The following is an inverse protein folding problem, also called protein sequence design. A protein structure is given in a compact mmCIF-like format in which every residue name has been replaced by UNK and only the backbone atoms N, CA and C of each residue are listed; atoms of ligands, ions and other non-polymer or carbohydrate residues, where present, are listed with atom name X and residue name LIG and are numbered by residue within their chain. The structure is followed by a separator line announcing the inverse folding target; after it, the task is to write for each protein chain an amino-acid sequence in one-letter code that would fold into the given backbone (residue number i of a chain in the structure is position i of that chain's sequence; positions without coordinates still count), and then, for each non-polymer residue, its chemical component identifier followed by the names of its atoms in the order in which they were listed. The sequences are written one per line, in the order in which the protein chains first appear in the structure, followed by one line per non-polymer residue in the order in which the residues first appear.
data_IF_523106402013
#
_entry.id   IF_523106402013
#
_cell.length_a   1.000
_cell.length_b   1.000
_cell.length_c   1.000
_cell.angle_alpha   90.00
_cell.angle_beta   90.00
_cell.angle_gamma   90.00
#
_symmetry.space_group_name_H-M   'P 1'
#
loop_
_entity.id
_entity.type
_entity.pdbx_description
1 polymer ?
#
# COMPACT_ATOMS: atom_id res chain seq x y z
N UNK A 1 24.82 -1.51 26.39
CA UNK A 1 24.87 -2.94 25.69
C UNK A 1 24.04 -2.68 24.39
N UNK A 2 24.92 -2.65 23.12
CA UNK A 2 24.18 -2.13 21.58
C UNK A 2 23.52 -3.30 21.54
N UNK A 3 22.18 -3.35 21.46
CA UNK A 3 21.48 -4.35 20.77
C UNK A 3 21.19 -4.64 19.40
N UNK A 4 21.40 -6.34 19.29
CA UNK A 4 21.33 -6.72 17.82
C UNK A 4 20.25 -6.37 16.89
N UNK A 5 20.31 -5.58 15.83
CA UNK A 5 18.96 -5.63 14.60
C UNK A 5 18.18 -6.25 14.47
N UNK A 6 18.81 -7.87 14.16
CA UNK A 6 17.52 -8.60 14.32
C UNK A 6 18.10 -10.04 15.11
N UNK A 7 17.23 -10.82 15.81
CA UNK A 7 17.51 -11.94 15.83
C UNK A 7 18.47 -12.45 15.59
N UNK A 8 18.63 -12.82 13.70
CA UNK A 8 19.67 -13.55 13.12
C UNK A 8 21.13 -12.49 13.12
N UNK A 9 21.12 -11.24 13.54
CA UNK A 9 22.13 -10.32 13.80
C UNK A 9 23.28 -10.84 15.10
N UNK A 10 21.62 -10.81 16.10
CA UNK A 10 22.31 -11.68 17.31
C UNK A 10 23.33 -13.13 17.37
N UNK A 11 22.31 -13.70 17.06
CA UNK A 11 23.28 -15.18 16.35
C UNK A 11 25.04 -14.70 15.81
N UNK A 12 24.85 -14.21 14.64
CA UNK A 12 25.52 -13.77 13.87
C UNK A 12 27.05 -12.92 14.85
N UNK A 13 26.53 -12.22 15.75
CA UNK A 13 27.11 -11.70 16.96
C UNK A 13 27.80 -12.60 17.98
N UNK A 14 26.92 -13.48 18.49
CA UNK A 14 27.40 -14.26 19.14
C UNK A 14 28.75 -15.65 18.68
N UNK A 15 28.26 -15.88 17.43
CA UNK A 15 29.53 -16.58 16.41
C UNK A 15 30.86 -15.56 16.29
N UNK A 16 30.19 -14.76 15.93
CA UNK A 16 31.61 -13.07 16.08
C UNK A 16 32.44 -13.19 17.42
N UNK A 17 31.76 -13.51 18.49
CA UNK A 17 32.19 -13.00 19.85
C UNK A 17 32.87 -14.59 20.42
N UNK A 18 31.84 -15.58 20.08
CA UNK A 18 32.63 -16.87 20.40
C UNK A 18 33.44 -17.87 20.06
N UNK A 19 33.28 -17.42 18.75
CA UNK A 19 33.50 -18.45 17.00
C UNK A 19 32.76 -19.97 17.02
N UNK A 20 31.88 -20.14 17.88
CA UNK A 20 30.90 -21.48 17.71
C UNK A 20 29.60 -20.86 18.64
N UNK A 21 28.65 -21.67 18.33
CA UNK A 21 27.40 -21.28 19.47
C UNK A 21 26.67 -22.63 19.54
N UNK A 22 25.51 -23.31 19.89
CA UNK A 22 25.31 -24.69 19.76
C UNK A 22 23.94 -23.90 19.08
N UNK A 23 23.62 -25.09 18.53
CA UNK A 23 22.68 -24.73 17.23
C UNK A 23 21.01 -24.48 17.59
N UNK A 24 21.05 -24.85 18.43
CA UNK A 24 19.41 -24.67 19.36
C UNK A 24 19.58 -23.17 19.98
N UNK A 25 20.54 -22.32 19.60
CA UNK A 25 20.39 -20.85 19.50
C UNK A 25 20.05 -20.01 18.36
N UNK A 26 19.84 -21.38 17.03
CA UNK A 26 20.24 -20.60 15.73
C UNK A 26 18.45 -21.31 15.33
N UNK A 27 17.90 -20.21 15.23
CA UNK A 27 15.98 -20.33 14.94
C UNK A 27 16.37 -20.78 12.98
N UNK A 28 14.96 -21.43 12.59
CA UNK A 28 14.89 -22.03 11.55
C UNK A 28 15.55 -20.76 10.37
N UNK A 29 14.72 -19.17 10.68
CA UNK A 29 14.84 -18.08 9.87
C UNK A 29 16.43 -17.81 9.99
N UNK A 30 17.48 -18.26 10.63
CA UNK A 30 18.99 -17.85 11.16
C UNK A 30 19.74 -19.17 10.08
N UNK A 31 19.28 -20.18 10.29
CA UNK A 31 20.06 -21.01 10.04
C UNK A 31 19.45 -21.04 8.03
N UNK A 32 18.25 -20.65 7.58
CA UNK A 32 17.97 -20.02 5.88
C UNK A 32 19.13 -18.93 5.51
N UNK A 33 19.20 -18.00 6.74
CA UNK A 33 19.73 -16.41 6.46
C UNK A 33 21.24 -17.16 6.06
N UNK A 34 21.84 -18.53 7.53
CA UNK A 34 23.25 -18.55 7.14
C UNK A 34 23.62 -19.40 6.16
N UNK A 35 22.24 -19.92 5.19
CA UNK A 35 22.75 -21.00 4.19
C UNK A 35 24.06 -20.64 3.45
N UNK A 36 23.87 -20.07 2.57
CA UNK A 36 25.28 -19.49 1.87
C UNK A 36 26.48 -19.69 2.50
N UNK A 37 27.05 -19.25 3.74
CA UNK A 37 28.13 -19.21 4.77
C UNK A 37 28.40 -20.64 4.89
N UNK A 38 26.99 -22.06 5.02
CA UNK A 38 27.09 -23.48 5.37
C UNK A 38 27.56 -24.07 3.93
N UNK A 39 26.93 -23.62 3.03
CA UNK A 39 27.39 -23.96 1.59
C UNK A 39 28.96 -23.63 1.37
N UNK A 40 29.29 -22.56 1.58
CA UNK A 40 30.42 -21.86 1.21
C UNK A 40 31.70 -22.86 2.20
N UNK A 41 30.92 -23.32 3.18
CA UNK A 41 32.29 -23.73 4.65
C UNK A 41 32.54 -22.41 5.10
N UNK A 42 32.25 -21.31 4.83
CA UNK A 42 32.65 -19.94 6.12
C UNK A 42 32.58 -20.66 7.10
N UNK A 43 30.90 -21.26 7.49
CA UNK A 43 30.52 -21.96 8.75
C UNK A 43 30.24 -23.37 8.62
N UNK A 44 30.67 -24.16 9.30
CA UNK A 44 30.48 -25.63 9.56
C UNK A 44 29.53 -25.93 10.47
N UNK A 45 28.43 -26.62 10.28
CA UNK A 45 28.09 -27.67 11.85
C UNK A 45 28.52 -28.75 11.91
N UNK A 46 28.73 -28.85 13.08
CA UNK A 46 29.40 -29.91 14.33
C UNK A 46 28.94 -30.30 15.29
N UNK A 47 29.24 -32.08 15.75
CA UNK A 47 28.89 -32.52 16.41
C UNK A 47 29.82 -32.18 17.65
N UNK A 48 28.84 -31.82 19.02
CA UNK A 48 29.64 -31.65 19.95
C UNK A 48 28.74 -31.86 21.02
N UNK A 49 29.19 -33.43 21.59
CA UNK A 49 28.67 -34.21 22.67
C UNK A 49 27.39 -35.10 22.25
N UNK A 50 25.89 -34.58 23.06
CA UNK A 50 24.80 -35.21 22.52
C UNK A 50 24.13 -33.85 21.69
N UNK A 51 24.83 -32.79 21.51
CA UNK A 51 24.28 -31.56 20.31
C UNK A 51 24.96 -31.17 19.30
N UNK A 52 24.42 -30.27 18.46
CA UNK A 52 25.26 -29.65 17.43
C UNK A 52 25.49 -28.13 17.38
N UNK A 53 26.81 -27.69 17.22
CA UNK A 53 27.55 -26.72 16.95
C UNK A 53 27.45 -25.70 15.73
N UNK A 54 27.17 -24.55 15.83
CA UNK A 54 27.52 -23.85 14.45
C UNK A 54 29.36 -23.40 14.86
N UNK A 55 30.45 -23.26 14.15
CA UNK A 55 31.24 -22.78 13.77
C UNK A 55 32.00 -22.31 12.83
N UNK A 56 32.56 -20.99 12.93
CA UNK A 56 33.28 -20.35 12.06
C UNK A 56 34.67 -20.68 11.86
N UNK A 57 34.54 -20.86 10.89
CA UNK A 57 35.95 -21.71 10.01
C UNK A 57 37.02 -20.63 9.12
N UNK A 58 36.63 -19.81 8.25
CA UNK A 58 36.93 -18.51 7.57
C UNK A 58 36.25 -17.07 8.33
N UNK A 59 37.07 -16.80 9.30
CA UNK A 59 36.43 -15.32 10.26
C UNK A 59 36.73 -14.14 8.62
N UNK A 60 37.61 -14.59 8.21
CA UNK A 60 37.44 -13.32 7.17
C UNK A 60 36.73 -13.22 6.56
N UNK A 61 36.20 -14.58 5.58
CA UNK A 61 34.75 -14.26 5.00
C UNK A 61 33.53 -14.40 5.73
N UNK A 62 33.60 -14.49 6.81
CA UNK A 62 32.57 -14.53 8.24
C UNK A 62 31.94 -12.88 8.21
N UNK A 63 33.59 -12.26 8.42
CA UNK A 63 33.35 -10.53 8.29
C UNK A 63 32.73 -10.21 7.55
N UNK A 64 33.21 -10.16 5.85
CA UNK A 64 32.77 -9.60 5.22
C UNK A 64 31.36 -10.33 4.75
N UNK A 65 30.83 -11.24 4.70
CA UNK A 65 29.65 -11.25 4.64
C UNK A 65 28.60 -10.65 5.64
N UNK A 66 28.78 -10.85 6.78
CA UNK A 66 28.59 -9.87 7.72
C UNK A 66 28.14 -8.07 7.76
N UNK A 67 29.55 -7.57 7.06
CA UNK A 67 29.15 -6.22 6.63
C UNK A 67 28.97 -6.21 5.32
N UNK A 68 28.54 -7.14 4.48
CA UNK A 68 27.53 -7.17 3.71
C UNK A 68 26.26 -7.23 3.54
N UNK A 69 26.34 -8.16 4.37
CA UNK A 69 24.24 -8.00 4.81
C UNK A 69 24.19 -6.92 5.99
N UNK A 70 24.87 -6.84 6.70
CA UNK A 70 24.23 -5.52 7.66
C UNK A 70 25.46 -4.24 7.36
N UNK A 71 25.70 -3.44 6.48
CA UNK A 71 26.83 -2.51 6.51
C UNK A 71 26.51 -1.47 7.28
N UNK A 72 25.41 -1.08 8.58
CA UNK A 72 25.83 -0.83 9.51
C UNK A 72 26.59 -1.17 11.04
N UNK A 73 26.06 -2.93 10.28
CA UNK A 73 27.07 -3.74 11.40
C UNK A 73 25.65 -4.57 12.30
N UNK A 74 26.18 -5.30 13.04
CA UNK A 74 24.84 -6.37 13.18
C UNK A 74 24.87 -5.81 14.84
N UNK A 75 24.62 -4.70 15.12
CA UNK A 75 24.39 -3.80 16.18
C UNK A 75 23.81 -2.50 16.09
N UNK A 76 23.84 -2.19 14.76
CA UNK A 76 22.97 -1.32 14.23
C UNK A 76 23.50 0.57 14.34
N UNK A 77 24.79 0.56 14.52
CA UNK A 77 25.44 1.55 15.10
C UNK A 77 25.17 2.68 14.09
N UNK A 78 24.01 2.72 13.81
CA UNK A 78 23.13 4.21 12.94
C UNK A 78 22.97 5.64 14.01
N UNK A 79 23.93 7.12 12.91
CA UNK A 79 24.15 8.38 13.80
C UNK A 79 23.04 8.80 14.20
N UNK A 80 21.69 8.25 13.53
CA UNK A 80 20.30 8.65 13.87
C UNK A 80 19.23 7.41 14.58
N UNK A 81 19.01 7.62 16.18
CA UNK A 81 18.32 7.35 16.58
C UNK A 81 17.00 7.04 16.51
N UNK A 82 16.74 8.21 15.41
CA UNK A 82 14.95 8.74 15.34
C UNK A 82 15.02 8.26 13.75
N UNK A 83 15.66 7.01 12.99
CA UNK A 83 15.73 6.56 11.84
C UNK A 83 14.94 5.49 12.12
N UNK A 84 13.73 5.08 11.09
CA UNK A 84 13.00 4.42 11.03
C UNK A 84 12.43 3.87 9.66
N UNK A 85 11.17 2.62 9.81
CA UNK A 85 10.69 2.27 8.18
C UNK A 85 11.84 1.98 7.23
N UNK A 86 11.65 2.20 6.26
CA UNK A 86 12.20 2.07 5.17
C UNK A 86 14.11 2.36 4.87
N UNK A 87 13.81 3.69 5.42
CA UNK A 87 15.79 4.10 5.72
C UNK A 87 16.34 3.83 6.42
N UNK A 88 15.83 3.42 7.89
CA UNK A 88 16.47 2.02 8.56
C UNK A 88 16.56 0.66 8.16
N UNK A 89 15.92 0.37 7.28
CA UNK A 89 16.43 -1.00 6.42
C UNK A 89 17.02 -1.02 5.49
N UNK A 90 17.52 0.25 4.77
CA UNK A 90 18.13 0.18 4.03
C UNK A 90 19.71 0.20 4.85
N UNK A 91 19.74 0.99 5.38
CA UNK A 91 20.74 1.29 6.61
C UNK A 91 21.25 -0.06 7.18
N UNK A 92 20.14 -0.79 7.42
CA UNK A 92 20.49 -1.71 8.62
C UNK A 92 20.85 -3.44 7.30
N UNK A 93 20.10 -3.34 6.48
CA UNK A 93 20.12 -4.24 5.68
C UNK A 93 20.37 -4.20 3.97
N UNK A 94 20.38 -3.13 3.66
CA UNK A 94 20.63 -2.48 2.53
C UNK A 94 19.41 -3.06 1.35
N UNK A 95 18.03 -3.28 1.85
CA UNK A 95 17.11 -3.57 1.51
C UNK A 95 15.70 -3.21 1.99
N UNK A 96 15.56 -1.89 1.70
CA UNK A 96 14.10 -1.06 1.96
C UNK A 96 12.98 -1.50 2.18
N UNK A 97 12.69 -2.81 1.28
CA UNK A 97 11.54 -3.94 1.75
C UNK A 97 11.47 -4.82 2.46
N UNK A 98 12.52 -4.65 3.76
CA UNK A 98 12.42 -5.47 5.10
C UNK A 98 12.15 -4.12 5.96
N UNK A 99 12.02 -3.07 6.00
CA UNK A 99 11.56 -1.69 6.55
C UNK A 99 9.72 -1.97 7.10
N UNK A 100 9.53 -1.38 7.47
CA UNK A 100 7.89 -1.16 7.91
C UNK A 100 7.83 -0.41 6.98
N UNK A 101 6.29 -0.01 7.25
CA UNK A 101 5.52 0.74 6.46
C UNK A 101 5.99 2.21 6.29
N UNK A 102 5.99 2.90 5.44
CA UNK A 102 6.61 4.86 5.83
C UNK A 102 6.06 5.41 7.07
N UNK A 103 6.69 5.99 7.70
CA UNK A 103 6.28 7.21 8.32
C UNK A 103 4.93 7.80 8.13
N UNK A 104 5.31 8.38 6.72
CA UNK A 104 4.68 9.52 6.11
C UNK A 104 3.49 8.35 4.86
N UNK A 105 2.42 9.26 5.08
CA UNK A 105 1.56 8.89 3.56
C UNK A 105 1.10 10.26 2.99
N UNK A 106 1.85 10.51 1.99
CA UNK A 106 1.25 11.77 1.14
C UNK A 106 0.12 11.44 0.52
N UNK A 107 -0.82 12.21 0.73
CA UNK A 107 -2.31 12.64 -0.54
C UNK A 107 -2.75 13.31 -0.88
N UNK A 108 -2.96 13.51 -2.60
CA UNK A 108 -2.92 14.25 -3.21
C UNK A 108 -4.88 14.80 -3.18
N UNK A 109 -4.75 15.95 -3.34
CA UNK A 109 -6.60 16.62 -3.18
C UNK A 109 -6.31 17.20 -4.21
N UNK A 110 -7.79 17.83 -4.42
CA UNK A 110 -8.55 18.43 -5.71
C UNK A 110 -9.61 18.69 -5.09
N UNK A 111 -9.82 19.53 -4.55
CA UNK A 111 -11.45 20.77 -3.85
C UNK A 111 -11.83 21.34 -4.79
N UNK A 112 -13.38 21.52 -4.76
CA UNK A 112 -14.58 22.19 -5.94
C UNK A 112 -15.11 22.91 -4.34
N UNK A 113 -15.83 24.24 -5.36
CA UNK A 113 -16.53 25.40 -3.92
C UNK A 113 -15.57 25.92 -3.15
N UNK A 114 -15.93 25.80 -1.85
CA UNK A 114 -15.53 26.05 -0.85
C UNK A 114 -14.72 24.38 -0.03
N UNK A 115 -14.64 23.78 -0.31
CA UNK A 115 -13.60 22.41 -0.01
C UNK A 115 -12.43 22.59 0.94
N UNK A 116 -12.42 22.48 1.71
CA UNK A 116 -11.17 23.25 2.86
C UNK A 116 -11.05 21.70 4.04
N UNK A 117 -9.67 21.40 4.23
CA UNK A 117 -9.76 20.46 5.54
C UNK A 117 -9.03 21.23 6.71
N UNK A 118 -10.00 20.79 7.92
CA UNK A 118 -9.25 21.43 9.08
C UNK A 118 -8.66 20.72 9.60
N UNK A 119 -7.61 21.13 10.33
CA UNK A 119 -6.58 20.44 11.55
C UNK A 119 -7.84 19.90 12.74
N UNK A 120 -7.20 19.21 14.24
CA UNK A 120 -7.70 19.27 15.12
C UNK A 120 -6.85 20.34 15.75
N UNK A 121 -6.03 21.38 15.37
CA UNK A 121 -5.87 22.20 16.19
C UNK A 121 -6.35 23.97 15.50
N UNK A 122 -7.24 23.26 14.90
CA UNK A 122 -8.22 24.30 14.09
C UNK A 122 -7.64 25.32 12.43
N UNK A 123 -6.09 24.79 12.30
CA UNK A 123 -5.67 25.45 10.91
C UNK A 123 -6.71 24.69 10.02
N UNK A 124 -6.66 25.79 8.70
CA UNK A 124 -7.48 25.48 7.86
C UNK A 124 -6.46 25.46 6.34
N UNK A 125 -6.53 24.31 5.74
CA UNK A 125 -5.77 24.47 4.38
C UNK A 125 -7.23 24.51 2.98
N UNK A 126 -7.42 25.54 2.66
CA UNK A 126 -8.04 25.79 1.52
C UNK A 126 -8.21 24.92 0.39
N UNK A 127 -8.31 23.88 0.09
CA UNK A 127 -7.49 23.03 -0.77
C UNK A 127 -8.39 23.36 -2.08
N UNK A 128 -9.92 23.82 -2.05
CA UNK A 128 -10.26 24.85 -3.52
C UNK A 128 -9.66 25.49 -4.10
N UNK A 129 -9.03 26.41 -3.32
CA UNK A 129 -8.40 27.63 -3.57
C UNK A 129 -6.85 27.13 -4.35
N UNK A 130 -5.96 26.14 -3.43
CA UNK A 130 -5.45 25.88 -4.18
C UNK A 130 -5.25 24.66 -5.49
N UNK A 131 -6.28 24.15 -5.57
CA UNK A 131 -6.47 23.20 -6.70
C UNK A 131 -6.87 24.13 -7.96
N UNK A 132 -7.43 25.46 -7.88
CA UNK A 132 -7.58 26.61 -9.13
C UNK A 132 -6.30 27.23 -9.33
N UNK A 133 -5.27 27.67 -8.02
CA UNK A 133 -4.20 27.71 -8.37
C UNK A 133 -3.10 27.21 -9.19
N UNK A 134 -2.96 25.82 -8.51
CA UNK A 134 -2.31 24.89 -8.85
C UNK A 134 -2.67 23.59 -9.41
N UNK A 135 -3.82 23.22 -9.26
CA UNK A 135 -4.39 21.83 -9.93
C UNK A 135 -4.49 20.83 -9.14
N UNK A 136 -3.46 20.86 -7.48
CA UNK A 136 -3.58 19.81 -6.86
C UNK A 136 -3.46 20.57 -5.46
N UNK A 137 -3.40 20.04 -4.67
CA UNK A 137 -3.52 19.93 -3.02
C UNK A 137 -2.57 18.79 -2.69
N UNK A 138 -1.61 18.78 -1.63
CA UNK A 138 -0.75 17.93 -1.12
C UNK A 138 -1.31 17.93 0.53
N UNK A 139 -1.41 16.91 1.15
CA UNK A 139 -1.24 16.52 2.77
C UNK A 139 -0.76 15.38 2.83
N UNK A 140 0.16 15.23 4.23
CA UNK A 140 0.36 14.07 4.69
C UNK A 140 -0.71 13.55 5.64
N UNK A 141 -1.19 12.72 5.43
CA UNK A 141 -2.40 11.90 6.59
C UNK A 141 -1.47 11.03 7.50
N UNK A 142 -0.28 10.96 7.21
CA UNK A 142 0.70 9.72 8.57
C UNK A 142 2.07 10.71 8.93
N UNK A 143 1.79 10.92 10.27
CA UNK A 143 3.45 11.57 11.06
C UNK A 143 3.04 12.84 10.71
N UNK A 144 1.87 13.47 10.35
CA UNK A 144 2.07 15.36 10.62
C UNK A 144 1.81 15.50 11.84
N UNK A 145 2.29 16.98 12.35
CA UNK A 145 1.90 17.22 13.68
C UNK A 145 0.60 17.05 14.11
N UNK A 146 -0.52 16.92 13.28
CA UNK A 146 -2.09 17.28 13.23
C UNK A 146 -3.07 16.38 12.40
N UNK A 147 -3.76 16.28 12.57
CA UNK A 147 -5.03 15.49 12.19
C UNK A 147 -5.66 16.14 11.08
N UNK A 148 -5.92 16.04 10.00
CA UNK A 148 -7.23 16.91 9.38
C UNK A 148 -8.29 16.19 9.35
N UNK A 149 -9.18 16.80 8.87
CA UNK A 149 -11.06 16.12 9.04
C UNK A 149 -11.30 16.73 7.65
N UNK A 150 -12.31 15.71 6.91
CA UNK A 150 -12.93 16.28 5.74
C UNK A 150 -14.32 16.34 5.86
N UNK A 151 -15.17 17.04 5.01
CA UNK A 151 -16.42 16.66 5.58
C UNK A 151 -17.34 16.73 3.58
N UNK A 152 -18.65 16.45 3.89
CA UNK A 152 -19.22 16.72 2.51
C UNK A 152 -18.78 15.92 1.27
N UNK A 153 -19.09 15.48 -0.03
CA UNK A 153 -19.21 14.45 -1.17
C UNK A 153 -18.05 14.67 -1.57
N UNK A 154 -17.37 13.17 -1.09
CA UNK A 154 -15.49 13.02 -1.41
C UNK A 154 -15.58 11.93 -2.72
N UNK A 155 -14.51 12.15 -3.32
CA UNK A 155 -14.56 11.14 -4.42
C UNK A 155 -13.11 10.52 -3.66
N UNK A 156 -12.71 9.25 -3.72
CA UNK A 156 -11.62 8.50 -3.44
C UNK A 156 -11.50 7.94 -4.62
N UNK A 157 -9.94 8.64 -5.10
CA UNK A 157 -9.96 8.10 -6.96
C UNK A 157 -8.73 7.10 -6.94
N UNK A 158 -8.44 6.20 -7.82
CA UNK A 158 -7.55 5.49 -8.14
C UNK A 158 -6.43 5.95 -9.08
N UNK A 159 -7.57 6.06 -10.09
CA UNK A 159 -6.61 6.54 -11.21
C UNK A 159 -6.28 8.02 -11.48
N UNK A 160 -4.95 8.43 -11.77
CA UNK A 160 -4.11 9.82 -12.09
C UNK A 160 -5.06 10.73 -12.63
N UNK A 161 -5.69 9.98 -14.11
CA UNK A 161 -6.23 10.70 -14.82
C UNK A 161 -7.99 10.89 -14.76
N UNK A 162 -8.48 10.03 -14.31
CA UNK A 162 -9.68 10.42 -13.74
C UNK A 162 -9.92 11.46 -12.98
N UNK A 163 -8.71 11.32 -11.47
CA UNK A 163 -8.52 12.68 -10.70
C UNK A 163 -8.43 14.26 -10.96
N UNK A 164 -7.89 14.21 -12.56
CA UNK A 164 -7.54 15.23 -12.52
C UNK A 164 -8.93 15.55 -13.76
N UNK A 165 -10.11 15.15 -13.85
CA UNK A 165 -11.67 15.12 -14.63
C UNK A 165 -12.16 14.88 -13.70
N UNK A 166 -12.52 14.50 -12.42
CA UNK A 166 -13.27 13.90 -11.54
C UNK A 166 -14.74 14.70 -11.84
N UNK A 167 -14.58 16.01 -11.66
CA UNK A 167 -15.99 17.00 -11.70
C UNK A 167 -16.68 16.70 -13.36
N UNK A 168 -15.96 16.20 -13.93
CA UNK A 168 -16.30 15.61 -15.02
C UNK A 168 -17.61 14.57 -14.59
N UNK A 169 -17.10 13.96 -14.03
CA UNK A 169 -17.72 12.43 -14.14
C UNK A 169 -18.34 12.32 -12.77
N UNK A 170 -18.11 12.81 -11.88
CA UNK A 170 -19.04 12.65 -10.40
C UNK A 170 -19.60 14.31 -9.75
N UNK A 171 -20.61 14.37 -10.37
CA UNK A 171 -21.63 15.56 -10.27
C UNK A 171 -21.84 15.89 -8.78
N UNK A 172 -21.08 17.38 -8.26
CA UNK A 172 -21.14 18.42 -7.27
C UNK A 172 -20.15 17.50 -5.92
N UNK A 173 -19.42 16.66 -6.49
CA UNK A 173 -17.95 16.33 -5.70
C UNK A 173 -17.44 17.12 -5.26
N UNK A 174 -17.36 17.57 -3.55
CA UNK A 174 -16.91 18.81 -2.99
C UNK A 174 -14.85 18.50 -2.97
N UNK A 175 -14.96 16.78 -2.88
CA UNK A 175 -13.16 16.48 -2.75
C UNK A 175 -13.01 15.52 -3.19
N UNK A 176 -11.74 15.57 -4.09
CA UNK A 176 -11.41 14.14 -4.56
C UNK A 176 -9.97 13.92 -3.85
N UNK A 177 -10.07 12.52 -3.76
CA UNK A 177 -8.28 12.03 -2.79
C UNK A 177 -7.64 11.20 -3.89
N UNK A 178 -6.67 11.89 -4.63
CA UNK A 178 -6.00 10.22 -5.25
C UNK A 178 -4.84 9.35 -3.79
N UNK A 179 -5.35 8.11 -4.04
CA UNK A 179 -4.25 7.44 -3.57
C UNK A 179 -2.98 6.54 -4.02
N UNK A 180 -3.21 6.66 -5.26
CA UNK A 180 -2.24 5.93 -6.11
C UNK A 180 -2.02 4.57 -6.20
N UNK A 181 -3.16 3.53 -6.67
CA UNK A 181 -3.42 2.28 -6.60
C UNK A 181 -4.45 1.57 -5.53
N UNK A 182 -4.04 0.69 -4.59
CA UNK A 182 -4.58 0.15 -3.65
C UNK A 182 -4.49 1.41 -2.06
N UNK A 183 -5.83 1.70 -1.48
CA UNK A 183 -5.63 2.67 -0.59
C UNK A 183 -4.88 1.96 0.54
N UNK A 184 -4.15 2.78 1.16
CA UNK A 184 -3.44 2.04 2.08
C UNK A 184 -4.59 1.99 3.28
N UNK A 185 -3.80 1.06 4.36
CA UNK A 185 -4.74 0.73 5.47
C UNK A 185 -4.78 2.44 6.33
N UNK A 186 -3.82 3.27 6.65
CA UNK A 186 -3.55 4.63 7.26
C UNK A 186 -4.64 5.80 6.12
N UNK A 187 -4.66 5.24 4.94
CA UNK A 187 -5.79 6.19 4.19
C UNK A 187 -7.28 6.10 4.63
N UNK A 188 -7.17 4.76 4.53
CA UNK A 188 -8.42 4.29 5.41
C UNK A 188 -9.25 4.25 6.89
N UNK A 189 -7.98 4.51 7.72
CA UNK A 189 -7.97 4.62 9.45
C UNK A 189 -7.97 6.37 9.17
N UNK A 190 -7.57 7.09 8.33
CA UNK A 190 -7.49 8.40 8.44
C UNK A 190 -9.38 9.37 8.05
N UNK A 191 -9.98 8.06 6.50
CA UNK A 191 -10.93 8.03 6.21
C UNK A 191 -12.38 7.84 7.57
N UNK A 192 -11.89 6.47 8.15
CA UNK A 192 -12.79 6.07 8.95
C UNK A 192 -12.67 6.84 10.06
N UNK A 193 -11.90 7.71 10.52
CA UNK A 193 -11.88 8.24 11.92
C UNK A 193 -11.72 9.88 11.76
N UNK A 194 -11.77 10.43 10.90
CA UNK A 194 -11.57 11.80 10.60
C UNK A 194 -12.35 12.53 9.32
N UNK A 195 -13.16 11.64 9.43
CA UNK A 195 -14.74 12.02 8.48
C UNK A 195 -15.79 12.18 9.00
N UNK A 196 -16.52 12.99 8.84
CA UNK A 196 -17.85 13.66 9.72
C UNK A 196 -18.70 14.11 8.65
N UNK A 197 -19.81 13.38 8.95
CA UNK A 197 -20.80 13.82 7.47
C UNK A 197 -20.53 13.91 5.95
N UNK A 198 -19.81 12.64 6.12
CA UNK A 198 -18.91 12.39 5.15
C UNK A 198 -19.96 10.99 3.99
N UNK A 199 -20.15 11.70 2.66
CA UNK A 199 -20.94 10.49 1.48
C UNK A 199 -19.28 10.40 0.94
N UNK A 200 -18.87 8.81 1.15
CA UNK A 200 -17.76 8.05 0.47
C UNK A 200 -17.98 7.81 -0.81
N UNK A 201 -17.75 8.23 -1.97
CA UNK A 201 -17.86 7.49 -3.45
C UNK A 201 -16.11 6.94 -3.74
N UNK A 202 -16.35 5.43 -3.92
CA UNK A 202 -14.86 4.89 -4.50
C UNK A 202 -15.17 5.27 -5.77
N UNK A 203 -14.23 5.40 -6.75
CA UNK A 203 -13.55 5.38 -7.97
C UNK A 203 -12.59 5.08 -8.15
N UNK A 204 -12.86 3.55 -8.81
CA UNK A 204 -11.92 2.77 -9.18
C UNK A 204 -12.53 1.68 -9.97
N UNK A 205 -11.47 0.57 -10.92
CA UNK A 205 -11.67 -0.24 -12.01
C UNK A 205 -12.99 -1.05 -11.63
N UNK A 206 -13.57 -1.32 -12.76
CA UNK A 206 -15.08 -2.01 -12.51
C UNK A 206 -14.23 -3.31 -13.26
N UNK A 207 -13.54 -4.29 -12.04
CA UNK A 207 -13.22 -5.73 -11.99
C UNK A 207 -13.46 -5.79 -10.69
N UNK A 208 -12.55 -7.30 -10.47
CA UNK A 208 -12.71 -8.12 -9.10
C UNK A 208 -12.30 -6.98 -8.32
N UNK A 209 -11.18 -6.57 -8.32
CA UNK A 209 -9.99 -6.16 -7.69
C UNK A 209 -10.57 -4.86 -7.00
N UNK A 210 -11.30 -4.13 -8.21
CA UNK A 210 -11.69 -2.84 -7.71
C UNK A 210 -13.03 -3.11 -7.03
N UNK A 211 -13.92 -3.65 -7.17
CA UNK A 211 -14.88 -4.13 -6.56
C UNK A 211 -14.51 -4.84 -4.88
N UNK A 212 -13.04 -5.77 -4.25
CA UNK A 212 -13.02 -5.71 -3.70
C UNK A 212 -11.82 -4.90 -2.60
N UNK A 213 -11.86 -3.67 -3.52
CA UNK A 213 -11.21 -2.75 -2.50
C UNK A 213 -12.50 -1.71 -1.89
N UNK A 214 -13.49 -1.34 -2.99
CA UNK A 214 -15.08 -1.19 -2.94
C UNK A 214 -14.99 -1.68 -1.37
N UNK A 215 -15.11 -2.87 -1.29
CA UNK A 215 -16.10 -3.68 -0.31
C UNK A 215 -15.24 -3.42 1.08
N UNK A 216 -14.11 -3.70 0.83
CA UNK A 216 -12.96 -3.43 1.73
C UNK A 216 -13.04 -1.82 2.36
N UNK A 217 -13.07 -1.10 1.98
CA UNK A 217 -13.05 0.41 2.80
C UNK A 217 -14.39 0.68 2.53
N UNK A 218 -15.71 -0.08 2.15
CA UNK A 218 -16.82 0.28 3.04
C UNK A 218 -17.33 -0.77 4.12
N UNK A 219 -16.49 -1.98 4.51
CA UNK A 219 -16.47 -2.10 5.96
C UNK A 219 -15.69 -2.05 6.82
N UNK A 220 -15.12 -1.33 6.24
CA UNK A 220 -13.66 -0.42 7.20
C UNK A 220 -13.96 0.85 7.65
N UNK A 221 -15.48 1.66 6.97
CA UNK A 221 -15.83 3.01 6.88
C UNK A 221 -17.12 2.70 7.51
N UNK A 222 -17.62 2.02 8.33
CA UNK A 222 -19.36 1.40 8.78
C UNK A 222 -19.86 3.21 9.33
N UNK A 223 -19.55 3.62 9.65
CA UNK A 223 -19.92 4.99 9.86
C UNK A 223 -20.02 6.09 8.75
N UNK A 224 -19.47 5.91 8.04
CA UNK A 224 -19.90 6.42 6.55
C UNK A 224 -21.10 6.08 5.81
N UNK A 225 -21.38 6.78 5.04
CA UNK A 225 -22.35 6.57 3.39
C UNK A 225 -21.34 6.47 2.23
N UNK A 226 -20.87 4.69 2.09
CA UNK A 226 -19.48 4.35 1.25
C UNK A 226 -20.60 4.15 0.06
N UNK A 227 -20.07 4.55 -0.79
CA UNK A 227 -20.87 4.04 -2.12
C UNK A 227 -20.03 3.60 -3.21
N UNK A 228 -20.22 2.26 -4.73
CA UNK A 228 -19.14 2.79 -5.65
C UNK A 228 -19.83 3.69 -6.88
N UNK A 229 -18.75 4.40 -7.30
CA UNK A 229 -19.19 5.21 -8.95
C UNK A 229 -19.76 4.32 -9.82
N UNK A 230 -21.14 4.02 -10.08
CA UNK A 230 -21.33 3.56 -11.09
C UNK A 230 -22.28 4.42 -12.20
N UNK A 231 -21.98 4.87 -13.40
CA UNK A 231 -22.12 5.30 -14.22
C UNK A 231 -23.51 4.97 -14.87
N UNK A 232 -24.20 5.63 -15.37
CA UNK A 232 -25.76 5.21 -16.30
C UNK A 232 -25.34 4.16 -17.54
N UNK A 233 -24.27 4.56 -18.17
CA UNK A 233 -23.90 3.91 -19.77
C UNK A 233 -23.08 2.73 -19.43
N UNK A 234 -22.13 2.66 -18.06
CA UNK A 234 -21.42 1.50 -17.72
C UNK A 234 -21.35 0.41 -18.36
N UNK A 235 -22.81 -0.31 -18.77
CA UNK A 235 -22.49 -2.06 -19.96
C UNK A 235 -22.19 -1.38 -21.19
N UNK A 236 -22.50 -0.19 -21.93
CA UNK A 236 -21.54 -0.05 -23.08
C UNK A 236 -20.13 0.79 -22.96
N UNK A 237 -19.29 0.88 -21.79
CA UNK A 237 -18.53 1.11 -21.85
C UNK A 237 -17.34 -0.06 -21.70
N UNK A 238 -18.17 -1.20 -21.85
CA UNK A 238 -17.31 -2.68 -21.72
C UNK A 238 -17.13 -3.02 -22.98
N UNK A 239 -17.08 -2.12 -23.98
CA UNK A 239 -16.42 -2.35 -25.70
C UNK A 239 -15.12 -1.76 -25.38
N UNK A 240 -14.59 -1.15 -24.48
CA UNK A 240 -13.33 -0.86 -23.99
C UNK A 240 -12.62 -2.09 -22.80
N UNK A 241 -13.32 -2.39 -22.48
CA UNK A 241 -12.91 -3.80 -21.46
C UNK A 241 -12.32 -4.94 -22.04
N UNK A 242 -10.88 -5.25 -21.21
CA UNK A 242 -9.99 -6.54 -21.64
C UNK A 242 -9.99 -7.88 -20.55
N UNK A 243 -10.29 -9.15 -21.51
CA UNK A 243 -10.78 -10.16 -21.38
C UNK A 243 -9.31 -10.46 -20.46
N UNK A 244 -8.19 -10.60 -20.65
CA UNK A 244 -7.11 -10.90 -19.57
C UNK A 244 -7.27 -10.37 -18.51
N UNK A 245 -7.55 -9.66 -17.93
CA UNK A 245 -7.71 -8.41 -16.87
C UNK A 245 -8.49 -9.66 -15.67
N UNK A 246 -9.98 -9.68 -16.18
CA UNK A 246 -10.77 -10.55 -15.49
C UNK A 246 -10.25 -12.23 -15.26
N UNK A 247 -9.38 -12.69 -16.56
CA UNK A 247 -8.61 -14.01 -16.25
C UNK A 247 -7.87 -14.23 -14.43
N UNK A 248 -7.14 -12.78 -14.75
CA UNK A 248 -5.80 -13.06 -14.37
C UNK A 248 -6.53 -12.78 -12.92
N UNK A 249 -7.84 -12.22 -12.28
CA UNK A 249 -8.58 -11.96 -11.28
C UNK A 249 -9.53 -12.47 -10.36
N UNK A 250 -9.34 -14.27 -11.30
CA UNK A 250 -10.21 -14.75 -11.08
C UNK A 250 -10.54 -15.50 -9.73
N UNK A 251 -9.29 -15.03 -8.36
CA UNK A 251 -8.84 -16.10 -7.07
C UNK A 251 -9.99 -14.54 -6.43
N UNK A 252 -10.43 -13.60 -6.63
CA UNK A 252 -10.87 -12.32 -6.40
C UNK A 252 -12.81 -12.14 -5.87
N UNK A 253 -12.67 -13.24 -7.12
CA UNK A 253 -14.51 -13.49 -7.91
C UNK A 253 -15.28 -14.44 -6.77
N UNK A 254 -14.80 -15.42 -6.10
CA UNK A 254 -15.54 -15.90 -4.83
C UNK A 254 -15.97 -14.95 -4.09
N UNK A 255 -15.17 -13.66 -3.42
CA UNK A 255 -15.28 -13.39 -2.27
C UNK A 255 -16.36 -12.00 -2.53
N UNK A 256 -16.11 -11.69 -4.02
CA UNK A 256 -17.53 -10.96 -4.84
C UNK A 256 -18.65 -11.02 -4.83
N UNK A 257 -18.69 -12.57 -5.30
CA UNK A 257 -20.11 -13.02 -5.50
C UNK A 257 -20.73 -13.47 -3.87
N UNK A 258 -20.01 -13.49 -2.77
CA UNK A 258 -20.60 -13.55 -1.77
C UNK A 258 -21.32 -11.85 -0.87
N UNK A 259 -21.27 -11.07 -1.96
CA UNK A 259 -21.58 -9.49 -1.69
C UNK A 259 -22.83 -9.65 -1.77
N UNK A 260 -23.94 -8.69 -0.42
CA UNK A 260 -24.99 -8.23 -0.92
C UNK A 260 -25.15 -6.75 -1.23
N UNK A 261 -24.06 -5.75 -1.56
CA UNK A 261 -24.46 -4.87 -2.26
C UNK A 261 -24.68 -5.21 -3.98
N UNK A 262 -25.78 -4.37 -4.00
CA UNK A 262 -26.11 -4.17 -5.23
C UNK A 262 -25.65 -3.80 -6.29
N UNK A 263 -24.67 -2.58 -6.23
CA UNK A 263 -24.07 -1.71 -7.20
C UNK A 263 -22.61 -2.96 -7.56
N UNK A 264 -21.98 -3.86 -6.66
CA UNK A 264 -21.12 -4.70 -6.62
C UNK A 264 -21.95 -5.75 -7.92
N UNK A 265 -22.96 -6.39 -7.71
CA UNK A 265 -24.03 -7.47 -7.64
C UNK A 265 -23.56 -7.05 -9.76
N UNK A 266 -24.28 -5.41 -9.73
CA UNK A 266 -24.44 -5.05 -11.13
C UNK A 266 -22.97 -5.05 -11.74
N UNK A 267 -22.60 -4.73 -11.53
CA UNK A 267 -20.95 -4.45 -11.96
C UNK A 267 -20.45 -5.74 -12.29
N UNK A 268 -20.35 -6.72 -11.28
CA UNK A 268 -19.63 -8.26 -11.52
C UNK A 268 -20.52 -9.31 -12.33
N UNK A 269 -22.33 -8.96 -12.94
CA UNK A 269 -22.61 -9.78 -13.82
C UNK A 269 -22.32 -9.03 -15.08
N UNK A 270 -22.17 -7.34 -14.94
CA UNK A 270 -21.38 -7.17 -16.55
C UNK A 270 -20.24 -7.92 -17.00
N UNK A 271 -19.49 -7.85 -16.03
CA UNK A 271 -18.09 -8.29 -16.31
C UNK A 271 -18.05 -10.05 -16.32
N UNK A 272 -18.91 -10.55 -15.92
CA UNK A 272 -19.08 -11.84 -16.36
C UNK A 272 -19.82 -12.22 -17.60
N UNK A 273 -20.92 -11.27 -18.05
CA UNK A 273 -21.23 -11.43 -18.99
C UNK A 273 -20.61 -11.24 -20.56
N UNK A 274 -19.58 -9.73 -20.21
CA UNK A 274 -19.30 -9.52 -21.27
C UNK A 274 -17.53 -10.38 -21.39
N UNK A 275 -17.23 -10.92 -20.38
CA UNK A 275 -16.39 -11.65 -20.08
C UNK A 275 -15.00 -10.87 -19.81
N UNK A 276 -15.21 -9.61 -19.63
CA UNK A 276 -14.06 -8.52 -19.26
C UNK A 276 -13.80 -8.02 -17.93
N UNK A 277 -13.14 -7.42 -17.67
CA UNK A 277 -12.64 -6.12 -16.93
C UNK A 277 -12.52 -4.62 -17.03
N UNK A 278 -13.28 -3.78 -16.80
CA UNK A 278 -13.01 -2.63 -17.45
C UNK A 278 -11.95 -1.17 -16.42
N UNK A 279 -10.84 -0.77 -17.48
CA UNK A 279 -10.46 0.38 -16.19
C UNK A 279 -11.23 1.16 -16.38
N UNK A 280 -10.63 1.71 -14.96
CA UNK A 280 -11.86 3.38 -14.93
C UNK A 280 -11.59 4.36 -15.74
N UNK A 281 -10.58 4.82 -16.49
CA UNK A 281 -10.07 5.89 -17.58
C UNK A 281 -11.10 5.34 -18.32
N UNK A 282 -11.75 4.26 -18.85
CA UNK A 282 -12.57 4.44 -19.95
C UNK A 282 -14.05 5.36 -19.80
N UNK A 283 -14.05 5.77 -18.76
CA UNK A 283 -14.92 6.95 -18.10
C UNK A 283 -14.93 8.50 -18.99
N UNK A 284 -13.66 8.52 -19.74
CA UNK A 284 -12.89 9.75 -19.75
C UNK A 284 -13.23 9.45 -21.50
N UNK A 285 -13.63 8.48 -21.82
CA UNK A 285 -13.06 7.92 -23.14
C UNK A 285 -15.27 8.67 -24.16
N UNK A 286 -15.36 9.63 -24.73
CA UNK A 286 -16.46 10.12 -24.88
C UNK A 286 -15.86 9.60 -26.42
N UNK A 287 -16.87 8.64 -26.71
CA UNK A 287 -17.73 7.82 -28.31
C UNK A 287 -18.10 8.94 -28.80
N UNK A 288 -17.24 9.21 -29.92
CA UNK A 288 -18.27 10.05 -31.02
C UNK A 288 -18.44 8.89 -32.20
N UNK A 289 -19.71 8.84 -31.84
CA UNK A 289 -20.20 8.26 -32.95
C UNK A 289 -20.87 8.80 -33.79
N UNK A 290 -19.66 8.53 -34.80
CA UNK A 290 -20.09 9.27 -36.25
C UNK A 290 -21.30 8.50 -36.81
N UNK A 291 -22.34 9.75 -36.74
CA UNK A 291 -23.55 9.45 -37.30
C UNK A 291 -23.83 9.11 -38.65
N UNK A 292 -22.38 9.98 -39.40
CA UNK A 292 -22.67 10.14 -40.99
C UNK A 292 -21.92 8.93 -41.61
N UNK A 293 -21.89 7.34 -41.38
CA UNK A 293 -21.62 6.45 -42.30
C UNK A 293 -23.08 6.17 -42.49
N UNK A 294 -23.93 6.59 -43.48
CA UNK A 294 -24.99 5.61 -44.14
C UNK A 294 -24.81 5.85 -45.94
#
# INVERSE_FOLDING_TARGET
MNTPVDHVARVLLDLSNQGSIAASNAGRSAIKRMGPMLDAGVISEERRGAGRIFKVKDPTAFVAYCQKEYPSGLCGELADPEMEGKTFAVAAFRDAHRGGSSAHNPVLLRGFGSAELVSDNGAVLPVASLTELAGVAAVNIAGASCTWRITGKVALVENIEVFFRIEEIVKDVNLAIWHGGRASNKTIEWLANHADNLELIHCGDYDPVGLSEYLKLKEACPRLAVSLFVPDNLEELFIYGEQERLRKQRPYIQKILGSNDLAVKTVIDICLRRNKGLDHEALLVTATRCDDCR
#
